data_IF_392331424813
#
_entry.id   IF_392331424813
#
_cell.length_a   1.000
_cell.length_b   1.000
_cell.length_c   1.000
_cell.angle_alpha   90.00
_cell.angle_beta   90.00
_cell.angle_gamma   90.00
#
_symmetry.space_group_name_H-M   'P 1'
#
loop_
_entity.id
_entity.type
_entity.pdbx_description
1 polymer ?
#
# COMPACT_ATOMS: atom_id res chain seq x y z
N UNK A 1 37.52 38.94 53.05
CA UNK A 1 36.40 38.73 52.77
C UNK A 1 36.36 37.25 51.67
N UNK A 2 35.91 36.25 52.44
CA UNK A 2 35.45 34.81 51.50
C UNK A 2 34.29 35.03 50.94
N UNK A 3 33.90 34.61 49.41
CA UNK A 3 32.83 34.55 49.18
C UNK A 3 32.67 33.05 48.19
N UNK A 4 32.25 31.95 48.49
CA UNK A 4 32.58 30.67 48.16
C UNK A 4 31.38 29.91 47.45
N UNK A 5 31.81 29.09 46.54
CA UNK A 5 30.90 27.91 45.64
C UNK A 5 29.60 28.52 45.08
N UNK A 6 29.39 28.19 43.93
CA UNK A 6 28.51 26.93 43.41
C UNK A 6 28.87 26.76 41.73
N UNK A 7 29.59 25.28 42.06
CA UNK A 7 29.26 24.45 40.70
C UNK A 7 28.25 23.12 40.63
N UNK A 8 27.39 23.55 39.92
CA UNK A 8 26.38 22.14 39.76
C UNK A 8 26.18 21.89 38.27
N UNK A 9 26.73 20.83 37.89
CA UNK A 9 26.85 19.71 37.50
C UNK A 9 25.47 20.13 35.94
N UNK A 10 26.01 20.33 34.89
CA UNK A 10 25.55 19.92 33.54
C UNK A 10 24.99 18.17 33.74
N UNK A 11 23.26 18.30 33.88
CA UNK A 11 22.07 17.13 33.34
C UNK A 11 22.45 16.85 31.41
N UNK A 12 23.24 15.85 30.99
CA UNK A 12 23.02 15.27 29.91
C UNK A 12 22.02 14.40 29.96
N UNK A 13 20.78 14.76 29.18
CA UNK A 13 19.64 14.31 28.80
C UNK A 13 19.91 12.78 27.96
N UNK A 14 19.71 11.92 28.33
CA UNK A 14 19.93 10.51 28.29
C UNK A 14 18.95 10.56 27.08
N UNK A 15 18.88 10.51 25.90
CA UNK A 15 17.79 10.39 24.54
C UNK A 15 17.87 8.78 24.60
N UNK A 16 16.54 8.31 25.06
CA UNK A 16 16.36 6.70 25.11
C UNK A 16 15.85 6.68 23.84
N UNK A 17 17.05 6.05 22.74
CA UNK A 17 16.21 6.30 21.18
C UNK A 17 15.85 4.42 22.28
N UNK A 18 14.54 4.40 21.46
CA UNK A 18 13.79 3.57 21.55
C UNK A 18 13.94 2.90 20.10
N UNK A 19 14.78 1.66 20.06
CA UNK A 19 14.87 0.75 18.56
C UNK A 19 13.74 0.08 18.47
N UNK A 20 12.83 0.87 17.11
CA UNK A 20 11.75 0.58 16.63
C UNK A 20 11.65 -0.67 16.23
N UNK A 21 10.86 -1.56 16.76
CA UNK A 21 10.21 -2.99 16.12
C UNK A 21 9.99 -2.53 14.91
N UNK A 22 9.90 -3.89 13.97
CA UNK A 22 9.02 -3.48 12.69
C UNK A 22 7.90 -3.04 12.82
N UNK A 23 7.29 -2.40 12.63
CA UNK A 23 6.31 -1.46 12.61
C UNK A 23 5.47 -2.15 11.37
N UNK A 24 4.82 -3.30 11.17
CA UNK A 24 3.75 -2.90 10.55
C UNK A 24 2.96 -1.99 10.25
N UNK A 25 3.26 -1.41 9.07
CA UNK A 25 2.81 -0.15 8.29
C UNK A 25 1.28 -0.29 7.91
N UNK A 26 0.66 0.86 9.13
CA UNK A 26 -0.80 0.57 9.51
C UNK A 26 -0.97 2.26 8.87
N UNK A 27 -1.99 2.59 7.92
CA UNK A 27 -2.51 3.39 7.52
C UNK A 27 -3.75 4.02 8.62
N UNK A 28 -3.55 4.90 9.43
CA UNK A 28 -4.88 5.22 9.91
C UNK A 28 -5.05 6.98 9.24
N UNK A 29 -5.82 7.51 9.85
CA UNK A 29 -7.15 8.95 9.36
C UNK A 29 -5.78 9.39 10.26
N UNK A 30 -5.09 9.50 11.10
CA UNK A 30 -4.82 10.23 12.21
C UNK A 30 -3.10 10.72 11.37
N UNK A 31 -2.67 9.29 10.90
CA UNK A 31 -1.46 9.09 9.59
C UNK A 31 -1.46 9.45 8.39
N UNK A 32 -2.60 9.54 7.71
CA UNK A 32 -2.79 9.37 6.06
C UNK A 32 -1.71 10.73 5.73
N UNK A 33 -2.06 11.53 6.23
CA UNK A 33 -1.17 13.20 5.57
C UNK A 33 0.44 12.90 5.72
N UNK A 34 0.80 11.98 6.20
CA UNK A 34 2.63 11.85 6.96
C UNK A 34 2.56 10.27 5.89
N UNK A 35 1.61 9.35 5.89
CA UNK A 35 1.85 8.19 5.39
C UNK A 35 2.08 8.08 4.14
N UNK A 36 1.23 8.83 3.50
CA UNK A 36 1.37 9.78 2.20
C UNK A 36 2.83 10.34 1.24
N UNK A 37 3.50 10.73 2.42
CA UNK A 37 4.40 11.72 2.28
C UNK A 37 5.80 11.03 2.06
N UNK A 38 5.69 9.94 2.02
CA UNK A 38 6.35 8.85 1.80
C UNK A 38 7.08 8.89 0.49
N UNK A 39 8.02 9.21 -0.23
CA UNK A 39 8.38 8.97 -1.91
C UNK A 39 8.47 7.82 -2.23
N UNK A 40 9.03 7.13 -1.66
CA UNK A 40 9.12 5.79 -2.01
C UNK A 40 7.83 4.67 -2.24
N UNK A 41 6.49 5.21 -1.34
CA UNK A 41 5.65 4.22 -1.28
C UNK A 41 4.71 5.01 -2.53
N UNK A 42 4.91 5.94 -3.11
CA UNK A 42 4.10 6.29 -3.76
C UNK A 42 5.14 5.88 -5.30
N UNK A 43 6.32 5.97 -5.27
CA UNK A 43 6.72 5.65 -6.71
C UNK A 43 6.66 3.95 -6.77
N UNK A 44 6.65 3.26 -5.58
CA UNK A 44 5.77 1.86 -5.87
C UNK A 44 4.12 1.25 -5.93
N UNK A 45 3.68 1.89 -5.58
CA UNK A 45 2.32 2.25 -5.95
C UNK A 45 2.28 2.67 -7.22
N UNK A 46 2.91 3.93 -7.94
CA UNK A 46 2.83 4.02 -9.30
C UNK A 46 3.31 2.85 -9.95
N UNK A 47 4.49 2.24 -10.17
CA UNK A 47 5.08 1.07 -10.34
C UNK A 47 4.07 0.02 -10.35
N UNK A 48 3.59 -0.31 -9.20
CA UNK A 48 1.85 -1.70 -9.49
C UNK A 48 1.28 -1.18 -10.02
N UNK A 49 0.46 -0.15 -10.08
CA UNK A 49 -0.37 0.49 -10.96
C UNK A 49 -0.49 0.55 -12.43
N UNK A 50 0.93 0.99 -12.71
CA UNK A 50 1.28 1.20 -13.87
C UNK A 50 1.37 -0.72 -15.03
N UNK A 51 1.41 -1.74 -13.97
CA UNK A 51 1.33 -3.07 -14.22
C UNK A 51 0.09 -3.48 -14.30
N UNK A 52 -0.90 -2.76 -13.39
CA UNK A 52 -2.61 -3.13 -13.46
C UNK A 52 -2.81 -2.55 -14.86
N UNK A 53 -2.47 -1.27 -15.04
CA UNK A 53 -2.71 -0.36 -16.32
C UNK A 53 -2.86 -0.77 -17.40
N UNK A 54 -1.59 -1.73 -17.93
CA UNK A 54 -1.32 -2.08 -18.72
C UNK A 54 -2.37 -3.68 -18.98
N UNK A 55 -3.13 -4.31 -18.17
CA UNK A 55 -3.87 -4.96 -18.88
C UNK A 55 -5.69 -5.39 -18.29
N UNK A 56 -5.72 -3.72 -18.67
CA UNK A 56 -7.22 -3.51 -17.86
C UNK A 56 -7.36 -3.07 -19.78
N UNK A 57 -8.79 -1.80 -20.01
CA UNK A 57 -9.61 -1.76 -20.80
C UNK A 57 -9.26 -3.06 -22.30
N UNK A 58 -8.96 -2.14 -23.23
CA UNK A 58 -8.40 -2.92 -24.73
C UNK A 58 -8.04 -4.73 -23.97
N UNK A 59 -6.51 -4.36 -23.08
CA UNK A 59 -5.52 -5.06 -23.03
C UNK A 59 -6.60 -6.16 -21.64
N UNK A 60 -7.81 -6.31 -21.42
CA UNK A 60 -8.13 -6.97 -20.49
C UNK A 60 -7.92 -8.37 -20.63
N UNK A 61 -7.85 -8.87 -19.34
CA UNK A 61 -7.50 -10.76 -19.27
C UNK A 61 -8.73 -11.29 -19.37
N UNK A 62 -9.03 -12.32 -19.47
CA UNK A 62 -10.39 -13.50 -19.48
C UNK A 62 -9.72 -14.54 -18.20
N UNK A 63 -10.12 -14.57 -17.49
CA UNK A 63 -9.77 -15.22 -16.02
C UNK A 63 -10.69 -16.57 -15.94
N UNK A 64 -10.18 -18.03 -16.02
CA UNK A 64 -10.42 -19.43 -15.82
C UNK A 64 -11.39 -19.30 -14.20
N UNK A 65 -12.05 -19.86 -14.15
CA UNK A 65 -12.72 -20.62 -12.87
C UNK A 65 -11.62 -21.76 -12.49
N UNK A 66 -11.52 -21.65 -11.27
CA UNK A 66 -10.24 -22.64 -10.37
C UNK A 66 -11.41 -23.54 -9.49
N UNK A 67 -11.47 -25.04 -10.37
CA UNK A 67 -12.69 -25.95 -9.65
C UNK A 67 -12.03 -27.04 -9.21
N UNK A 68 -12.05 -27.57 -8.69
CA UNK A 68 -10.69 -28.98 -7.62
C UNK A 68 -9.31 -28.82 -7.68
N UNK A 69 -9.05 -27.37 -7.67
CA UNK A 69 -7.39 -27.14 -8.86
C UNK A 69 -6.74 -26.59 -10.15
N UNK A 70 -7.99 -27.08 -10.82
CA UNK A 70 -8.05 -27.60 -12.14
C UNK A 70 -8.79 -26.13 -12.74
N UNK A 71 -8.16 -25.38 -13.76
CA UNK A 71 -8.89 -24.36 -14.64
C UNK A 71 -9.56 -24.55 -15.77
N UNK A 72 -10.56 -24.29 -15.65
CA UNK A 72 -11.97 -24.58 -16.27
C UNK A 72 -12.40 -23.04 -16.63
N UNK A 73 -12.67 -23.16 -18.56
CA UNK A 73 -13.45 -21.93 -19.00
C UNK A 73 -15.01 -22.22 -19.55
N UNK A 74 -15.64 -21.50 -18.87
CA UNK A 74 -17.33 -21.79 -19.70
C UNK A 74 -17.92 -21.17 -20.76
N UNK A 75 -19.07 -21.46 -21.33
CA UNK A 75 -18.99 -21.08 -22.76
C UNK A 75 -19.74 -19.53 -23.11
N UNK A 76 -19.84 -19.05 -21.20
CA UNK A 76 -20.79 -17.51 -21.03
C UNK A 76 -19.35 -17.06 -20.23
N UNK A 77 -19.33 -15.68 -20.73
CA UNK A 77 -18.46 -15.21 -20.08
C UNK A 77 -19.13 -14.08 -19.58
N UNK A 78 -18.81 -13.17 -18.44
CA UNK A 78 -19.25 -11.77 -18.18
C UNK A 78 -17.80 -10.78 -17.94
N UNK A 79 -17.63 -9.34 -18.64
CA UNK A 79 -17.25 -8.16 -17.94
C UNK A 79 -17.27 -7.66 -16.65
N UNK A 80 -16.36 -7.18 -16.03
CA UNK A 80 -16.51 -6.82 -15.09
C UNK A 80 -15.44 -5.07 -15.27
N UNK A 81 -16.50 -4.28 -15.05
CA UNK A 81 -15.90 -2.77 -15.40
C UNK A 81 -15.54 -2.32 -14.01
N UNK A 82 -14.81 -1.21 -13.99
CA UNK A 82 -14.45 0.11 -12.75
C UNK A 82 -15.78 0.69 -12.32
N UNK A 83 -16.17 0.66 -10.95
CA UNK A 83 -17.18 1.35 -10.38
C UNK A 83 -17.11 2.58 -11.21
N UNK A 84 -15.39 3.61 -10.93
CA UNK A 84 -15.09 5.00 -11.57
C UNK A 84 -15.48 5.17 -12.93
N UNK A 85 -15.61 3.86 -14.00
CA UNK A 85 -15.57 4.36 -15.30
C UNK A 85 -16.31 2.92 -15.77
N UNK A 86 -17.11 2.91 -16.32
CA UNK A 86 -17.80 1.70 -16.76
C UNK A 86 -17.56 1.75 -17.59
N UNK A 87 -16.55 2.03 -18.77
CA UNK A 87 -15.98 2.14 -20.07
C UNK A 87 -14.26 1.52 -20.18
N UNK A 88 -14.52 1.09 -18.86
CA UNK A 88 -13.18 0.80 -18.50
C UNK A 88 -13.33 -1.16 -17.64
N UNK A 89 -13.12 -1.66 -18.66
CA UNK A 89 -13.03 -3.45 -18.37
C UNK A 89 -11.99 -3.44 -17.34
N UNK A 90 -11.90 -4.39 -16.54
CA UNK A 90 -10.85 -5.05 -15.93
C UNK A 90 -10.55 -6.14 -16.26
N UNK A 91 -11.66 -6.94 -16.61
CA UNK A 91 -11.18 -8.53 -17.23
C UNK A 91 -12.64 -8.92 -17.21
N UNK A 92 -12.73 -10.70 -18.35
CA UNK A 92 -13.59 -11.18 -18.17
C UNK A 92 -13.45 -12.19 -17.39
N UNK A 93 -14.33 -12.83 -16.63
CA UNK A 93 -15.11 -13.77 -16.37
C UNK A 93 -15.37 -14.96 -16.49
N UNK A 94 -16.00 -16.20 -16.40
CA UNK A 94 -16.43 -17.12 -16.59
C UNK A 94 -18.16 -17.44 -15.98
N UNK A 95 -19.03 -17.41 -16.32
CA UNK A 95 -20.00 -17.62 -15.63
C UNK A 95 -20.38 -18.92 -15.22
N UNK A 96 -20.63 -19.56 -13.95
CA UNK A 96 -20.66 -20.71 -13.00
C UNK A 96 -22.24 -21.30 -13.11
#
# INVERSE_FOLDING_TARGET
MPTAKSSTKRTTSRTRRQARRPTTFQITYANLSSALSDPDMLARFDKAFAKVRANVGEHARTYPMLIGGAERFADVQFAKTTPINTGLTIGYFQKG
#
